data_IF_240349058029
#
_entry.id   IF_240349058029
#
_cell.length_a   1.000
_cell.length_b   1.000
_cell.length_c   1.000
_cell.angle_alpha   90.00
_cell.angle_beta   90.00
_cell.angle_gamma   90.00
#
_symmetry.space_group_name_H-M   'P 1'
#
loop_
_entity.id
_entity.type
_entity.pdbx_description
1 polymer ?
#
# COMPACT_ATOMS: atom_id res chain seq x y z
N UNK A 1 40.88 13.59 -16.40
CA UNK A 1 39.91 12.78 -17.05
C UNK A 1 40.14 11.40 -15.93
N UNK A 2 38.81 11.64 -14.72
CA UNK A 2 38.93 10.59 -13.36
C UNK A 2 39.04 9.31 -13.98
N UNK A 3 39.82 8.31 -13.78
CA UNK A 3 40.03 7.29 -14.16
C UNK A 3 38.87 6.48 -12.86
N UNK A 4 37.61 6.22 -13.28
CA UNK A 4 36.84 5.15 -12.73
C UNK A 4 37.14 4.61 -12.35
N UNK A 5 37.23 3.46 -10.85
CA UNK A 5 37.75 2.63 -10.62
C UNK A 5 36.93 1.15 -11.08
N UNK A 6 37.58 0.35 -11.96
CA UNK A 6 36.36 -0.52 -12.54
C UNK A 6 35.75 -1.38 -11.69
N UNK A 7 36.25 -1.28 -10.32
CA UNK A 7 35.06 -1.91 -9.24
C UNK A 7 34.25 -1.63 -9.36
N UNK A 8 33.82 -0.22 -9.26
CA UNK A 8 32.70 0.77 -8.88
C UNK A 8 31.84 0.43 -10.01
N UNK A 9 32.17 -0.19 -11.36
CA UNK A 9 31.17 -0.03 -11.82
C UNK A 9 30.42 -1.52 -11.82
N UNK A 10 31.57 -2.30 -11.67
CA UNK A 10 30.64 -3.89 -11.12
C UNK A 10 30.11 -4.03 -10.22
N UNK A 11 30.22 -3.04 -8.91
CA UNK A 11 29.44 -3.10 -7.91
C UNK A 11 27.81 -2.47 -8.29
N UNK A 12 28.06 -1.29 -8.95
CA UNK A 12 26.82 -0.64 -9.45
C UNK A 12 26.28 -2.23 -10.26
N UNK A 13 26.52 -2.41 -11.03
CA UNK A 13 25.97 -3.84 -12.21
C UNK A 13 24.75 -4.91 -11.10
N UNK A 14 26.34 -4.97 -10.26
CA UNK A 14 26.02 -6.35 -9.10
C UNK A 14 24.50 -5.55 -8.38
N UNK A 15 24.43 -4.22 -7.85
CA UNK A 15 23.63 -3.84 -7.60
C UNK A 15 22.59 -3.80 -7.74
N UNK A 16 22.49 -3.21 -9.02
CA UNK A 16 21.37 -3.35 -10.19
C UNK A 16 20.59 -4.55 -10.51
N UNK A 17 21.79 -5.54 -10.77
CA UNK A 17 20.93 -6.79 -10.50
C UNK A 17 20.19 -7.48 -9.85
N UNK A 18 21.03 -7.21 -8.55
CA UNK A 18 20.11 -7.58 -7.37
C UNK A 18 18.73 -7.13 -6.62
N UNK A 19 18.43 -5.37 -6.85
CA UNK A 19 17.64 -5.12 -6.88
C UNK A 19 16.48 -5.60 -7.81
N UNK A 20 16.90 -5.88 -9.22
CA UNK A 20 15.71 -6.25 -10.08
C UNK A 20 15.19 -7.54 -9.78
N UNK A 21 16.48 -8.46 -9.23
CA UNK A 21 15.90 -9.68 -8.60
C UNK A 21 14.90 -9.92 -7.34
N UNK A 22 15.16 -8.45 -6.42
CA UNK A 22 14.44 -8.69 -5.34
C UNK A 22 13.42 -8.11 -5.90
N UNK A 23 12.93 -7.13 -6.61
CA UNK A 23 12.07 -6.49 -7.24
C UNK A 23 11.03 -7.69 -7.88
N UNK A 24 11.58 -8.56 -8.70
CA UNK A 24 10.90 -9.75 -9.31
C UNK A 24 10.04 -10.79 -8.60
N UNK A 25 11.21 -11.13 -7.18
CA UNK A 25 10.76 -12.42 -6.32
C UNK A 25 9.14 -11.53 -5.76
N UNK A 26 9.51 -10.27 -5.27
CA UNK A 26 7.80 -9.63 -4.63
C UNK A 26 7.51 -9.82 -5.72
N UNK A 27 7.30 -9.12 -6.21
CA UNK A 27 6.49 -9.07 -7.83
C UNK A 27 5.53 -10.38 -7.95
N UNK A 28 6.54 -11.53 -8.04
CA UNK A 28 5.77 -13.67 -7.78
C UNK A 28 5.00 -13.43 -6.66
N UNK A 29 5.55 -12.87 -5.46
CA UNK A 29 5.13 -12.87 -3.98
C UNK A 29 3.28 -12.17 -4.06
N UNK A 30 4.02 -11.06 -4.80
CA UNK A 30 2.09 -9.85 -5.03
C UNK A 30 1.22 -10.78 -6.01
N UNK A 31 1.50 -11.83 -6.87
CA UNK A 31 0.83 -12.58 -7.90
C UNK A 31 0.33 -13.63 -6.63
N UNK A 32 0.98 -14.55 -6.27
CA UNK A 32 0.37 -15.25 -5.03
C UNK A 32 -0.55 -15.14 -4.31
N UNK A 33 -0.26 -13.13 -3.58
CA UNK A 33 -1.42 -12.82 -2.69
C UNK A 33 -2.77 -12.43 -3.49
N UNK A 34 -2.59 -12.10 -4.56
CA UNK A 34 -3.83 -11.70 -5.07
C UNK A 34 -4.43 -12.84 -5.94
N UNK A 35 -3.78 -14.43 -6.11
CA UNK A 35 -4.56 -15.54 -6.52
C UNK A 35 -5.17 -15.87 -5.46
N UNK A 36 -4.81 -15.69 -3.98
CA UNK A 36 -5.27 -16.07 -2.71
C UNK A 36 -6.11 -15.58 -2.38
N UNK A 37 -6.88 -14.29 -3.51
CA UNK A 37 -7.89 -13.33 -2.69
C UNK A 37 -7.40 -12.26 -1.40
N UNK A 38 -6.55 -12.00 -1.64
CA UNK A 38 -5.86 -10.91 -0.77
C UNK A 38 -5.46 -9.41 -1.84
N UNK A 39 -6.29 -8.89 -2.47
CA UNK A 39 -6.17 -7.93 -2.80
C UNK A 39 -5.01 -6.92 -2.61
N UNK A 40 -5.73 -6.62 -1.35
CA UNK A 40 -4.93 -5.26 -0.60
C UNK A 40 -3.09 -5.45 -0.02
N UNK A 41 -3.00 -6.93 0.50
CA UNK A 41 -1.86 -7.31 0.89
C UNK A 41 -0.97 -7.41 -1.03
N UNK A 42 -1.41 -7.88 -1.83
CA UNK A 42 -1.02 -7.45 -3.23
C UNK A 42 -0.39 -6.68 -3.65
N UNK A 43 -1.56 -5.76 -3.04
CA UNK A 43 -1.20 -4.27 -4.11
C UNK A 43 0.07 -3.87 -3.00
N UNK A 44 0.31 -3.58 -1.87
CA UNK A 44 1.22 -3.43 -0.87
C UNK A 44 2.62 -4.04 -1.49
N UNK A 45 2.48 -5.44 -1.84
CA UNK A 45 3.66 -5.92 -2.55
C UNK A 45 4.07 -5.30 -3.96
N UNK A 46 3.12 -5.24 -4.30
CA UNK A 46 3.52 -4.62 -6.05
C UNK A 46 4.21 -3.06 -5.69
N UNK A 47 3.58 -2.10 -4.77
CA UNK A 47 4.47 -1.08 -4.03
C UNK A 47 5.68 -1.10 -3.89
N UNK A 48 6.05 -2.33 -2.87
CA UNK A 48 7.40 -2.52 -2.63
C UNK A 48 8.00 -2.82 -3.75
N UNK A 49 7.78 -3.81 -4.29
CA UNK A 49 8.60 -4.53 -5.95
C UNK A 49 9.08 -3.26 -6.77
N UNK A 50 8.13 -2.53 -6.88
CA UNK A 50 8.30 -0.55 -8.18
C UNK A 50 9.01 0.20 -6.73
N UNK A 51 9.08 0.46 -5.32
CA UNK A 51 9.98 1.55 -5.10
C UNK A 51 11.33 0.57 -4.97
N UNK A 52 11.72 -0.93 -4.82
CA UNK A 52 13.05 -1.46 -4.97
C UNK A 52 13.27 -1.06 -6.66
N UNK A 53 12.64 -1.57 -7.62
CA UNK A 53 13.18 -1.14 -8.52
C UNK A 53 12.04 -0.53 -9.73
N UNK A 54 11.92 0.67 -9.40
CA UNK A 54 11.02 1.78 -10.29
C UNK A 54 10.45 1.27 -11.87
N UNK A 55 11.42 0.54 -12.55
CA UNK A 55 11.63 0.19 -14.24
C UNK A 55 10.75 -1.21 -13.96
N UNK A 56 10.43 -1.70 -12.63
CA UNK A 56 9.34 -3.24 -13.15
C UNK A 56 8.47 -2.84 -14.24
N UNK A 57 8.59 -3.06 -15.33
CA UNK A 57 7.40 -2.70 -15.89
C UNK A 57 5.90 -3.97 -15.99
N UNK A 58 6.57 -5.15 -15.35
CA UNK A 58 5.70 -6.20 -15.02
C UNK A 58 4.89 -5.91 -13.39
N UNK A 59 5.55 -5.50 -12.82
CA UNK A 59 4.64 -5.12 -11.22
C UNK A 59 3.73 -3.79 -11.52
N UNK A 60 4.04 -2.91 -12.37
CA UNK A 60 3.72 -2.01 -12.74
C UNK A 60 1.88 -2.41 -13.59
N UNK A 61 2.37 -3.13 -14.24
CA UNK A 61 1.08 -3.78 -15.32
C UNK A 61 0.21 -4.37 -14.27
N UNK A 62 0.63 -5.56 -13.70
CA UNK A 62 -0.07 -6.25 -13.08
C UNK A 62 -0.56 -5.68 -11.42
N UNK A 63 0.14 -4.21 -11.09
CA UNK A 63 -0.77 -3.25 -10.63
C UNK A 63 -1.65 -2.77 -10.54
N UNK A 64 -1.38 -2.20 -11.81
CA UNK A 64 -2.96 -1.24 -12.68
C UNK A 64 -3.94 -2.44 -12.88
N UNK A 65 -3.68 -3.50 -13.27
CA UNK A 65 -4.20 -4.63 -13.68
C UNK A 65 -5.57 -4.80 -12.81
N UNK A 66 -4.51 -5.37 -11.35
CA UNK A 66 -5.34 -5.66 -9.73
C UNK A 66 -5.92 -4.42 -9.67
N UNK A 67 -5.44 -2.93 -9.52
CA UNK A 67 -6.19 -1.61 -9.03
C UNK A 67 -7.40 -1.84 -9.81
N UNK A 68 -7.53 -1.81 -11.35
CA UNK A 68 -8.60 -1.74 -11.97
C UNK A 68 -9.50 -2.64 -11.61
N UNK A 69 -9.46 -3.65 -11.35
CA UNK A 69 -10.23 -5.18 -11.45
C UNK A 69 -10.60 -4.67 -9.60
N UNK A 70 -10.21 -4.18 -8.47
CA UNK A 70 -10.27 -3.96 -7.46
C UNK A 70 -11.51 -2.88 -7.23
N UNK A 71 -11.68 -1.71 -8.50
CA UNK A 71 -11.84 -0.84 -8.33
C UNK A 71 -13.87 -0.66 -8.36
N UNK A 72 -14.12 -2.00 -8.78
CA UNK A 72 -15.63 -2.06 -9.10
C UNK A 72 -16.31 -2.37 -7.29
N UNK A 73 -15.49 -3.05 -6.61
CA UNK A 73 -15.79 -2.95 -5.24
C UNK A 73 -15.85 -1.87 -4.24
N UNK A 74 -14.62 -1.07 -4.98
CA UNK A 74 -14.48 0.39 -3.89
C UNK A 74 -15.55 1.20 -3.04
N UNK A 75 -16.90 0.52 -3.72
CA UNK A 75 -18.52 1.65 -3.57
C UNK A 75 -18.42 0.21 -1.95
N UNK A 76 -18.28 -0.96 -2.09
CA UNK A 76 -18.56 -1.42 -0.65
C UNK A 76 -17.45 -1.82 0.21
N UNK A 77 -16.11 -1.33 -0.76
CA UNK A 77 -14.56 -1.09 0.53
C UNK A 77 -15.45 0.06 1.57
N UNK A 78 -15.94 1.34 0.85
CA UNK A 78 -16.10 3.08 1.27
C UNK A 78 -17.12 1.90 2.20
N UNK A 79 -18.28 1.08 2.44
CA UNK A 79 -19.63 0.98 2.42
C UNK A 79 -19.13 0.56 4.26
N UNK A 80 -17.67 -0.55 3.94
CA UNK A 80 -17.42 -1.23 5.14
C UNK A 80 -16.88 -0.05 5.88
N UNK A 81 -15.93 1.02 5.64
CA UNK A 81 -15.54 1.86 6.75
C UNK A 81 -15.91 2.66 7.09
N UNK A 82 -17.55 3.14 6.47
CA UNK A 82 -18.40 4.25 7.20
C UNK A 82 -19.16 3.54 7.98
N UNK A 83 -19.23 1.89 7.77
CA UNK A 83 -20.20 1.26 9.11
C UNK A 83 -19.21 1.14 10.30
N UNK A 84 -18.08 0.74 9.90
CA UNK A 84 -17.05 0.88 11.11
C UNK A 84 -16.85 2.29 12.05
N UNK A 85 -16.52 3.30 10.68
CA UNK A 85 -16.56 4.84 11.60
C UNK A 85 -17.68 5.36 12.31
N UNK A 86 -19.02 4.71 11.39
CA UNK A 86 -20.50 4.46 12.67
C UNK A 86 -20.07 4.37 13.92
N UNK A 87 -20.25 3.07 14.26
CA UNK A 87 -19.84 2.52 15.65
C UNK A 87 -18.57 2.81 16.07
N UNK A 88 -18.38 4.04 15.84
CA UNK A 88 -17.17 4.46 16.61
C UNK A 88 -15.42 3.41 16.65
N UNK A 89 -15.56 2.77 16.20
CA UNK A 89 -14.38 1.63 15.98
C UNK A 89 -13.38 2.51 14.62
N UNK A 90 -12.87 3.67 15.00
CA UNK A 90 -12.06 3.93 14.21
C UNK A 90 -10.76 3.28 13.90
N UNK A 91 -10.05 2.70 14.63
CA UNK A 91 -8.85 1.87 14.34
C UNK A 91 -9.35 0.86 12.92
N UNK A 92 -10.25 0.49 13.26
CA UNK A 92 -10.84 -0.46 11.91
C UNK A 92 -11.34 0.24 10.52
N UNK A 93 -11.77 1.53 10.78
CA UNK A 93 -12.30 2.15 9.77
C UNK A 93 -11.23 3.29 8.98
N UNK A 94 -10.37 3.39 9.69
CA UNK A 94 -8.93 3.54 9.15
C UNK A 94 -8.02 2.82 7.95
N UNK A 95 -7.77 1.12 8.73
CA UNK A 95 -7.39 0.25 7.73
C UNK A 95 -8.41 0.24 6.41
N UNK A 96 -9.89 -0.03 6.75
CA UNK A 96 -10.88 0.21 5.50
C UNK A 96 -10.20 1.63 4.65
N UNK A 97 -10.41 2.68 4.78
CA UNK A 97 -10.31 3.73 4.53
C UNK A 97 -9.15 3.82 3.69
N UNK A 98 -8.14 3.14 4.36
CA UNK A 98 -6.35 2.75 3.76
C UNK A 98 -6.93 1.80 2.77
N UNK A 99 -7.29 0.63 2.82
CA UNK A 99 -7.45 -0.22 2.07
C UNK A 99 -8.31 0.48 0.88
N UNK A 100 -8.90 1.31 0.33
CA UNK A 100 -9.80 2.18 -0.08
C UNK A 100 -8.64 2.84 -1.06
N UNK A 101 -7.66 3.52 -0.62
CA UNK A 101 -6.49 4.20 -1.09
C UNK A 101 -5.54 3.26 -1.90
N UNK A 102 -5.97 2.32 -1.48
CA UNK A 102 -4.34 1.33 -2.44
C UNK A 102 -4.80 1.07 -3.50
N UNK A 103 -6.42 0.71 -3.65
CA UNK A 103 -7.18 0.47 -5.25
C UNK A 103 -6.93 2.07 -5.68
N UNK A 104 -7.65 3.24 -5.00
CA UNK A 104 -7.94 4.36 -5.89
C UNK A 104 -6.92 5.53 -4.98
N UNK A 105 -5.70 5.73 -5.33
CA UNK A 105 -5.37 6.51 -4.22
C UNK A 105 -5.72 8.29 -4.05
N UNK A 106 -6.75 8.25 -5.42
CA UNK A 106 -7.14 9.82 -5.70
C UNK A 106 -8.42 9.66 -5.34
N UNK A 107 -8.75 8.57 -4.69
CA UNK A 107 -10.26 8.82 -4.00
C UNK A 107 -10.41 9.50 -3.14
N UNK A 108 -10.94 10.73 -2.52
CA UNK A 108 -11.08 12.19 -1.89
C UNK A 108 -12.19 11.81 -0.93
N UNK A 109 -13.13 10.93 -1.24
CA UNK A 109 -13.84 10.84 -0.09
C UNK A 109 -13.45 9.91 1.25
N UNK A 110 -12.69 8.69 0.63
CA UNK A 110 -11.69 8.07 1.19
C UNK A 110 -10.74 8.52 2.23
N UNK A 111 -9.73 9.13 1.48
CA UNK A 111 -8.89 10.57 2.31
C UNK A 111 -9.50 10.80 3.38
N UNK A 112 -10.51 12.09 2.91
CA UNK A 112 -11.81 13.02 3.98
C UNK A 112 -11.94 12.07 5.61
N UNK A 113 -12.49 10.57 5.25
CA UNK A 113 -13.28 9.94 6.56
C UNK A 113 -11.65 9.37 7.06
N UNK A 114 -11.02 9.00 6.07
CA UNK A 114 -9.39 8.91 6.76
C UNK A 114 -9.12 9.65 7.85
N UNK A 115 -8.26 10.96 7.84
CA UNK A 115 -8.84 12.22 8.15
C UNK A 115 -9.31 12.17 9.58
N UNK A 116 -10.64 12.11 9.66
CA UNK A 116 -11.64 12.42 9.97
C UNK A 116 -11.30 10.82 11.10
N UNK A 117 -11.18 9.78 10.63
CA UNK A 117 -10.89 8.73 11.57
C UNK A 117 -10.00 8.62 12.91
N UNK A 118 -8.60 9.56 12.05
CA UNK A 118 -7.67 9.77 12.93
C UNK A 118 -7.69 10.82 13.97
N UNK A 119 -8.67 11.69 13.62
CA UNK A 119 -8.75 12.66 14.44
C UNK A 119 -9.41 11.95 15.51
N UNK A 120 -10.40 11.18 15.20
CA UNK A 120 -11.57 10.61 15.95
C UNK A 120 -11.09 9.73 17.28
N UNK A 121 -10.00 9.01 16.50
CA UNK A 121 -9.05 7.89 17.15
C UNK A 121 -8.29 8.84 18.63
N UNK A 122 -7.64 9.41 17.81
CA UNK A 122 -6.48 10.49 18.85
C UNK A 122 -7.63 11.22 20.03
N UNK A 123 -8.34 11.33 19.56
CA UNK A 123 -9.57 11.84 20.62
C UNK A 123 -10.28 11.00 22.07
N UNK A 124 -10.49 9.77 21.27
CA UNK A 124 -10.83 8.90 22.57
C UNK A 124 -9.40 8.43 22.90
N UNK A 125 -8.38 8.01 22.51
CA UNK A 125 -7.20 7.67 23.09
C UNK A 125 -6.79 8.94 24.35
N UNK A 126 -6.93 10.03 24.01
CA UNK A 126 -6.25 11.36 24.82
C UNK A 126 -7.26 11.22 25.93
N UNK A 127 -8.77 10.71 26.12
CA UNK A 127 -10.06 11.15 26.84
C UNK A 127 -9.86 9.70 28.06
N UNK A 128 -9.18 8.43 27.46
CA UNK A 128 -8.73 7.63 28.23
C UNK A 128 -7.71 7.54 28.59
N UNK A 129 -6.62 8.36 28.24
CA UNK A 129 -4.85 8.50 29.10
C UNK A 129 -5.70 9.55 30.39
N UNK A 130 -6.29 10.71 30.07
CA UNK A 130 -7.19 11.57 31.85
C UNK A 130 -7.48 10.92 32.43
N UNK A 131 -8.36 9.75 32.27
CA UNK A 131 -8.85 8.58 32.78
C UNK A 131 -8.47 7.83 34.18
N UNK A 132 -7.29 7.48 33.63
CA UNK A 132 -6.16 6.59 33.98
C UNK A 132 -5.27 7.19 35.26
N UNK A 133 -5.26 8.98 35.35
CA UNK A 133 -4.04 9.79 35.67
C UNK A 133 -5.32 10.27 36.85
#
# INVERSE_FOLDING_TARGET
>A
VLRLNPDYEKAREGLATASRLQSELETNRARTLSASGQPFAAIKTYISALSIWPQNARARAELAALRSRESARIDHYMHDGLAQYNQRNYEIAIEKFENVLLVNPGHKEATEYLRLSRQKREAVLRLLQRKKN
#
